data_IF_958837958996
#
_entry.id   IF_958837958996
#
_cell.length_a   1.000
_cell.length_b   1.000
_cell.length_c   1.000
_cell.angle_alpha   90.00
_cell.angle_beta   90.00
_cell.angle_gamma   90.00
#
_symmetry.space_group_name_H-M   'P 1'
#
loop_
_entity.id
_entity.type
_entity.pdbx_description
1 polymer ?
#
# COMPACT_ATOMS: atom_id res chain seq x y z
N UNK A 1 -49.33 17.55 54.90
CA UNK A 1 -49.11 16.56 54.90
C UNK A 1 -47.66 16.74 54.12
N UNK A 2 -46.22 15.70 54.15
CA UNK A 2 -45.22 16.42 53.88
C UNK A 2 -44.26 16.64 52.82
N UNK A 3 -43.71 17.71 52.77
CA UNK A 3 -43.15 18.20 51.94
C UNK A 3 -42.01 16.73 51.72
N UNK A 4 -41.72 16.21 50.50
CA UNK A 4 -40.48 15.90 50.46
C UNK A 4 -39.51 15.67 48.95
N UNK A 5 -38.70 16.78 49.76
CA UNK A 5 -37.52 17.10 48.66
C UNK A 5 -36.95 16.30 47.84
N UNK A 6 -37.03 16.11 46.75
CA UNK A 6 -36.15 14.83 45.94
C UNK A 6 -34.94 16.08 45.73
N UNK A 7 -33.86 15.15 46.20
CA UNK A 7 -32.52 15.58 45.89
C UNK A 7 -31.96 14.95 44.30
N UNK A 8 -31.90 15.89 43.24
CA UNK A 8 -31.76 15.60 41.89
C UNK A 8 -29.73 15.42 42.09
N UNK A 9 -29.49 14.24 42.00
CA UNK A 9 -27.66 14.11 41.44
C UNK A 9 -28.02 13.99 40.38
N UNK A 10 -26.94 15.21 40.00
CA UNK A 10 -26.34 15.17 38.43
C UNK A 10 -24.94 14.09 38.47
N UNK A 11 -25.33 12.74 37.52
CA UNK A 11 -24.11 12.37 36.85
C UNK A 11 -23.76 12.82 35.83
N UNK A 12 -22.56 13.68 36.19
CA UNK A 12 -21.67 14.02 34.66
C UNK A 12 -20.87 12.52 34.42
N UNK A 13 -21.73 12.12 32.71
CA UNK A 13 -20.78 10.65 32.32
C UNK A 13 -19.78 11.84 31.06
N UNK A 14 -18.39 11.09 32.14
CA UNK A 14 -17.18 11.79 31.42
C UNK A 14 -17.37 10.72 30.18
N UNK A 15 -17.93 10.98 28.85
CA UNK A 15 -16.98 10.25 27.59
C UNK A 15 -15.62 10.45 27.59
N UNK A 16 -15.42 9.34 27.51
CA UNK A 16 -13.60 8.94 26.95
C UNK A 16 -13.55 8.83 25.49
N UNK A 17 -13.85 10.21 24.83
CA UNK A 17 -13.48 9.89 23.54
C UNK A 17 -12.31 9.17 23.17
N UNK A 18 -12.07 7.88 22.11
CA UNK A 18 -11.44 7.60 22.10
C UNK A 18 -10.77 8.53 20.86
N UNK A 19 -9.48 8.74 20.77
CA UNK A 19 -8.95 9.54 19.83
C UNK A 19 -8.75 8.24 18.36
N UNK A 20 -9.24 8.66 17.52
CA UNK A 20 -9.55 7.99 16.28
C UNK A 20 -7.81 8.79 15.99
N UNK A 21 -6.24 7.68 15.90
CA UNK A 21 -5.49 8.15 15.79
C UNK A 21 -5.49 8.28 13.94
N UNK A 22 -5.45 9.05 13.72
CA UNK A 22 -4.55 9.25 12.03
C UNK A 22 -3.56 8.32 11.87
N UNK A 23 -3.51 7.52 11.18
CA UNK A 23 -1.86 6.78 11.08
C UNK A 23 -1.01 8.25 10.73
N UNK A 24 0.19 8.94 11.55
CA UNK A 24 0.86 9.69 11.36
C UNK A 24 1.45 9.12 9.42
N UNK A 25 1.92 10.15 8.38
CA UNK A 25 2.74 9.90 7.57
C UNK A 25 3.94 9.34 7.62
N UNK A 26 4.30 9.66 8.59
CA UNK A 26 5.90 8.86 9.13
C UNK A 26 5.09 6.79 9.23
N UNK A 27 4.13 6.76 9.99
CA UNK A 27 3.89 5.28 10.19
C UNK A 27 3.63 4.31 9.10
N UNK A 28 3.44 5.24 7.75
CA UNK A 28 3.12 4.62 6.85
C UNK A 28 4.15 4.44 6.15
N UNK A 29 4.99 5.37 5.86
CA UNK A 29 6.76 5.33 5.20
C UNK A 29 7.19 4.02 5.58
N UNK A 30 7.27 4.22 7.24
CA UNK A 30 7.92 2.94 8.16
C UNK A 30 7.80 1.65 7.38
N UNK A 31 6.19 1.59 7.17
CA UNK A 31 5.51 -0.02 7.00
C UNK A 31 5.71 -0.38 5.66
N UNK A 32 5.53 0.56 4.62
CA UNK A 32 6.22 0.56 3.10
C UNK A 32 7.91 0.30 3.00
N UNK A 33 8.36 0.82 3.83
CA UNK A 33 10.32 0.13 3.57
C UNK A 33 10.10 -1.13 4.10
N UNK A 34 9.36 -1.23 5.11
CA UNK A 34 9.18 -2.62 5.48
C UNK A 34 8.77 -3.67 4.53
N UNK A 35 7.95 -3.45 3.97
CA UNK A 35 7.28 -4.68 3.07
C UNK A 35 8.29 -4.45 1.80
N UNK A 36 8.89 -3.23 1.65
CA UNK A 36 9.74 -3.41 0.99
C UNK A 36 11.10 -4.34 1.06
N UNK A 37 11.74 -4.18 1.51
CA UNK A 37 12.94 -4.87 2.40
C UNK A 37 12.58 -6.54 2.58
N UNK A 38 11.58 -6.37 3.36
CA UNK A 38 11.09 -7.75 3.90
C UNK A 38 10.62 -8.58 2.38
N UNK A 39 10.28 -7.89 1.89
CA UNK A 39 9.40 -8.72 0.45
C UNK A 39 11.45 -9.29 -0.53
N UNK A 40 11.92 -8.57 -0.28
CA UNK A 40 13.37 -8.88 -0.96
C UNK A 40 14.06 -10.06 -0.26
N UNK A 41 13.28 -9.91 0.78
CA UNK A 41 13.91 -11.10 1.56
C UNK A 41 13.13 -12.69 1.76
N UNK A 42 12.04 -12.63 0.98
CA UNK A 42 11.17 -13.39 1.67
C UNK A 42 10.38 -13.71 2.42
N UNK A 43 10.21 -12.39 3.14
CA UNK A 43 9.14 -12.20 4.28
C UNK A 43 10.20 -13.20 5.97
N UNK A 44 11.20 -12.70 6.41
CA UNK A 44 11.69 -13.16 7.44
C UNK A 44 10.73 -13.24 8.71
N UNK A 45 10.82 -14.28 9.36
CA UNK A 45 10.27 -14.28 10.35
C UNK A 45 10.14 -13.55 11.74
N UNK A 46 9.84 -11.87 11.41
CA UNK A 46 10.48 -11.22 12.08
C UNK A 46 9.02 -10.13 12.78
N UNK A 47 8.71 -9.81 13.70
CA UNK A 47 7.39 -8.66 13.91
C UNK A 47 7.50 -7.64 13.04
N UNK A 48 8.36 -6.82 12.23
CA UNK A 48 7.87 -5.88 11.53
C UNK A 48 7.86 -6.56 10.14
N UNK A 49 8.84 -7.80 10.17
CA UNK A 49 8.36 -8.62 8.39
C UNK A 49 7.00 -8.90 8.10
N UNK A 50 6.16 -9.55 9.56
CA UNK A 50 4.96 -10.36 9.44
C UNK A 50 3.56 -8.84 9.69
N UNK A 51 3.81 -7.89 10.51
CA UNK A 51 3.60 -6.86 10.28
C UNK A 51 3.25 -6.21 8.41
N UNK A 52 4.22 -5.99 8.50
CA UNK A 52 4.51 -5.51 6.53
C UNK A 52 3.72 -6.56 5.72
N UNK A 53 3.70 -8.06 5.63
CA UNK A 53 2.83 -8.87 4.94
C UNK A 53 1.55 -8.82 5.40
N UNK A 54 1.10 -8.54 6.69
CA UNK A 54 -0.46 -8.66 6.97
C UNK A 54 -1.10 -6.88 6.20
N UNK A 55 0.50 -5.88 5.96
CA UNK A 55 -0.35 -4.47 5.44
C UNK A 55 -0.34 -4.68 3.95
N UNK A 56 0.68 -5.45 3.26
CA UNK A 56 0.60 -6.31 1.80
C UNK A 56 -0.62 -6.80 1.52
N UNK A 57 -1.23 -7.71 2.22
CA UNK A 57 -2.12 -8.11 1.76
C UNK A 57 -3.65 -7.22 2.11
N UNK A 58 -3.33 -6.68 3.14
CA UNK A 58 -5.00 -5.97 3.54
C UNK A 58 -5.23 -4.69 2.33
N UNK A 59 -4.03 -4.05 1.84
CA UNK A 59 -3.87 -3.66 0.90
C UNK A 59 -4.70 -3.99 -0.74
N UNK A 60 -4.37 -5.29 -1.08
CA UNK A 60 -5.30 -5.80 -1.98
C UNK A 60 -6.45 -6.76 -1.84
N UNK A 61 -7.18 -6.73 -0.22
CA UNK A 61 -8.05 -7.08 0.04
C UNK A 61 -9.02 -6.82 1.08
N UNK A 62 -10.31 -6.78 1.01
CA UNK A 62 -10.91 -6.46 0.11
C UNK A 62 -11.27 -5.02 -0.04
N UNK A 63 -12.19 -4.65 -1.25
CA UNK A 63 -12.19 -3.64 -2.04
C UNK A 63 -12.26 -2.18 -1.24
N UNK A 64 -11.57 -0.97 -0.97
CA UNK A 64 -11.06 -0.72 -2.65
C UNK A 64 -9.28 -1.47 -2.51
N UNK A 65 -9.01 -1.92 -3.58
CA UNK A 65 -7.85 -3.04 -4.13
C UNK A 65 -6.90 -1.53 -4.13
N UNK A 66 -5.75 -1.19 -3.42
CA UNK A 66 -4.76 -0.60 -3.83
C UNK A 66 -3.79 -1.38 -4.18
N UNK A 67 -2.19 -0.58 -4.72
CA UNK A 67 -1.38 -1.74 -5.23
C UNK A 67 -0.90 -1.95 -4.01
N UNK A 68 0.36 -3.16 -3.68
CA UNK A 68 0.12 -3.75 -2.43
C UNK A 68 2.03 -2.68 -1.54
N UNK A 69 2.65 -2.92 -2.58
CA UNK A 69 3.57 -2.04 -2.28
C UNK A 69 3.45 -0.33 -2.89
N UNK A 70 3.88 0.87 -2.13
CA UNK A 70 4.00 2.39 -2.94
C UNK A 70 5.50 2.58 -2.89
N UNK A 71 6.39 2.41 -3.57
CA UNK A 71 7.54 2.07 -3.42
C UNK A 71 8.12 3.40 -3.29
N UNK A 72 7.37 4.89 -3.52
CA UNK A 72 7.40 6.11 -3.07
C UNK A 72 7.51 6.65 -2.14
N UNK A 73 6.77 5.61 -0.98
CA UNK A 73 6.70 5.39 0.42
C UNK A 73 7.99 5.20 1.09
N UNK A 74 9.26 4.65 0.23
CA UNK A 74 10.56 4.29 0.87
C UNK A 74 11.57 4.79 -0.17
N UNK A 75 11.95 5.95 0.41
CA UNK A 75 13.12 6.73 -0.32
C UNK A 75 14.27 5.68 -0.07
N UNK A 76 14.29 4.60 -0.84
CA UNK A 76 15.55 3.88 -0.66
C UNK A 76 17.07 4.46 -1.71
N UNK A 77 16.81 5.71 -0.95
CA UNK A 77 18.28 6.79 -1.39
C UNK A 77 18.15 6.75 -3.08
N UNK A 78 17.25 7.00 -4.10
CA UNK A 78 16.68 7.85 -4.85
C UNK A 78 16.91 9.17 -4.66
N UNK A 79 18.53 9.72 -4.56
CA UNK A 79 19.01 11.05 -5.26
C UNK A 79 18.06 12.16 -4.74
N UNK A 80 17.38 12.57 -3.87
CA UNK A 80 17.41 14.12 -3.76
C UNK A 80 18.57 14.15 -4.32
N UNK A 81 18.58 15.05 -5.37
CA UNK A 81 19.60 15.92 -5.70
C UNK A 81 19.75 17.02 -4.73
N UNK A 82 20.16 16.83 -3.28
CA UNK A 82 20.91 17.97 -2.63
C UNK A 82 21.40 18.95 -3.55
N UNK A 83 20.62 20.13 -3.59
CA UNK A 83 21.17 20.43 -4.96
C UNK A 83 22.91 20.99 -4.03
N UNK A 84 23.89 20.44 -5.72
CA UNK A 84 25.14 20.16 -5.11
C UNK A 84 25.78 21.16 -4.37
N UNK A 85 26.13 20.60 -2.97
CA UNK A 85 27.06 21.04 -1.70
C UNK A 85 27.82 22.71 -2.61
N UNK A 86 27.17 23.80 -2.94
CA UNK A 86 27.37 25.29 -3.00
C UNK A 86 29.12 24.98 -3.09
N UNK A 87 29.83 25.25 -4.43
CA UNK A 87 31.35 25.39 -3.97
C UNK A 87 31.59 26.02 -3.05
N UNK A 88 32.96 26.34 -3.04
CA UNK A 88 33.64 27.08 -1.87
C UNK A 88 33.09 28.82 -1.97
N UNK A 89 32.93 29.03 -3.63
CA UNK A 89 33.29 30.63 -3.95
C UNK A 89 31.90 30.87 -4.09
N UNK A 90 30.46 29.33 -4.19
CA UNK A 90 29.30 30.03 -4.03
C UNK A 90 29.09 30.15 -2.44
N UNK A 91 29.57 29.46 -2.14
CA UNK A 91 29.61 30.16 -0.13
C UNK A 91 30.07 30.89 -0.20
N UNK A 92 31.58 31.35 -0.27
CA UNK A 92 31.81 32.87 -0.37
C UNK A 92 31.19 34.15 -0.86
N UNK A 93 30.29 33.96 -1.64
CA UNK A 93 29.70 34.83 -2.56
C UNK A 93 28.20 35.11 -1.37
N UNK A 94 27.68 33.89 -1.18
CA UNK A 94 26.61 34.05 -0.54
C UNK A 94 27.03 34.83 1.03
N UNK A 95 27.83 34.73 1.66
CA UNK A 95 28.34 35.24 3.09
C UNK A 95 28.93 36.79 2.75
N UNK A 96 29.16 37.18 1.37
CA UNK A 96 30.09 38.10 1.29
C UNK A 96 28.55 39.14 0.56
N UNK A 97 27.38 38.84 -0.47
CA UNK A 97 26.90 39.32 -0.86
C UNK A 97 25.47 39.57 -0.52
N UNK A 98 25.04 38.84 0.75
CA UNK A 98 23.58 38.85 1.13
C UNK A 98 23.26 39.89 2.04
N UNK A 99 22.66 41.16 2.03
CA UNK A 99 22.18 42.09 3.08
C UNK A 99 22.10 41.52 4.12
N UNK A 100 22.06 42.28 5.60
CA UNK A 100 22.31 41.86 6.94
C UNK A 100 20.63 41.09 6.69
N UNK A 101 20.44 40.27 7.57
CA UNK A 101 18.94 40.15 8.15
C UNK A 101 18.45 41.00 9.00
N UNK A 102 17.54 41.32 8.58
CA UNK A 102 16.17 41.94 9.75
C UNK A 102 16.12 40.91 10.71
N UNK A 103 16.30 41.29 11.85
CA UNK A 103 16.29 40.43 13.13
C UNK A 103 15.17 40.23 13.30
N UNK A 104 14.94 38.80 12.90
CA UNK A 104 13.14 38.06 13.41
C UNK A 104 14.09 36.70 14.24
N UNK A 105 12.88 37.15 15.69
CA UNK A 105 13.44 36.25 16.88
C UNK A 105 12.67 35.12 16.27
N UNK A 106 13.19 33.87 16.86
CA UNK A 106 12.05 32.88 17.47
C UNK A 106 10.83 32.00 16.72
N UNK A 107 10.93 31.28 16.19
CA UNK A 107 10.46 29.61 16.30
C UNK A 107 11.12 29.18 15.16
N UNK A 108 11.46 27.32 15.67
CA UNK A 108 11.95 26.59 14.64
C UNK A 108 10.84 26.03 14.58
N UNK A 109 10.08 26.55 13.64
CA UNK A 109 8.87 26.18 13.08
C UNK A 109 10.05 25.11 11.83
N UNK A 110 10.14 24.10 11.75
CA UNK A 110 10.60 23.26 11.08
C UNK A 110 9.63 23.40 9.64
N UNK A 111 9.66 23.74 8.57
CA UNK A 111 8.20 23.08 7.52
C UNK A 111 8.39 21.64 7.41
N UNK A 112 7.23 21.39 8.43
CA UNK A 112 6.68 19.92 7.71
C UNK A 112 6.43 20.21 6.33
N UNK A 113 7.29 19.92 5.55
CA UNK A 113 6.97 19.66 4.01
C UNK A 113 5.91 18.40 4.05
N UNK A 114 4.49 19.18 4.00
CA UNK A 114 3.40 17.84 3.59
C UNK A 114 4.09 18.10 2.07
N UNK A 115 4.63 16.63 2.04
CA UNK A 115 4.76 15.94 1.05
C UNK A 115 3.55 15.29 0.73
N UNK A 116 2.86 16.47 -0.46
CA UNK A 116 1.53 15.72 -0.88
C UNK A 116 1.29 14.83 -0.84
N UNK A 117 0.35 13.57 -0.66
CA UNK A 117 0.06 12.47 -0.75
C UNK A 117 -0.22 12.18 -2.57
N UNK A 118 0.11 12.77 -3.26
CA UNK A 118 -0.50 12.68 -4.58
C UNK A 118 1.77 12.61 -5.71
N UNK A 119 2.38 12.23 -5.31
CA UNK A 119 3.44 11.63 -5.56
C UNK A 119 3.45 10.34 -6.11
N UNK A 120 2.81 9.98 -6.76
CA UNK A 120 2.96 8.92 -7.65
C UNK A 120 3.61 8.59 -8.71
N UNK A 121 4.65 7.17 -7.92
CA UNK A 121 5.31 6.55 -9.07
C UNK A 121 6.19 7.44 -10.21
N UNK A 122 6.66 8.52 -10.03
CA UNK A 122 8.27 8.85 -10.87
C UNK A 122 9.29 8.18 -10.41
N UNK A 123 9.69 6.87 -9.92
CA UNK A 123 10.62 6.78 -9.74
C UNK A 123 11.15 5.32 -10.99
N UNK A 124 12.04 5.47 -10.81
CA UNK A 124 12.75 4.34 -11.97
C UNK A 124 13.25 3.11 -11.08
N UNK A 125 12.71 2.31 -11.81
CA UNK A 125 13.04 0.76 -11.31
C UNK A 125 12.98 0.00 -12.46
N UNK A 126 14.09 0.18 -13.34
CA UNK A 126 14.02 -0.25 -14.61
C UNK A 126 15.24 -0.92 -14.50
N UNK A 127 16.23 -0.82 -13.28
CA UNK A 127 17.25 -1.59 -12.57
C UNK A 127 16.37 -3.05 -12.05
N UNK A 128 17.72 -4.07 -12.41
CA UNK A 128 17.62 -5.33 -11.76
C UNK A 128 17.09 -5.28 -10.44
N UNK A 129 17.98 -4.81 -9.87
CA UNK A 129 17.32 -4.59 -8.55
C UNK A 129 16.08 -4.55 -7.74
N UNK A 130 15.23 -3.97 -8.73
CA UNK A 130 13.60 -3.77 -8.48
C UNK A 130 12.90 -5.32 -9.57
N UNK A 131 13.70 -6.09 -9.79
CA UNK A 131 12.66 -7.23 -10.19
C UNK A 131 12.15 -7.73 -9.35
N UNK A 132 12.58 -7.66 -7.86
CA UNK A 132 11.70 -8.92 -7.14
C UNK A 132 10.12 -7.57 -7.12
N UNK A 133 9.98 -6.42 -7.03
CA UNK A 133 8.93 -5.51 -6.97
C UNK A 133 8.11 -5.77 -8.32
N UNK A 134 8.19 -5.34 -9.78
CA UNK A 134 8.67 -6.20 -11.34
C UNK A 134 7.82 -7.50 -11.45
N UNK A 135 8.17 -8.13 -10.37
CA UNK A 135 7.79 -9.65 -10.45
C UNK A 135 5.97 -9.71 -9.69
N UNK A 136 6.12 -8.91 -8.60
CA UNK A 136 4.07 -9.05 -8.61
C UNK A 136 2.97 -9.09 -8.71
N UNK A 137 2.45 -10.20 -9.26
CA UNK A 137 1.51 -9.85 -10.19
C UNK A 137 -0.25 -10.18 -9.03
N UNK A 138 -0.65 -9.30 -9.39
CA UNK A 138 -2.03 -9.20 -8.39
C UNK A 138 -3.25 -9.66 -8.94
N UNK A 139 -3.85 -10.97 -9.09
CA UNK A 139 -5.08 -11.73 -9.23
C UNK A 139 -6.39 -10.79 -8.52
N UNK A 140 -7.16 -10.32 -9.11
CA UNK A 140 -8.32 -9.93 -8.51
C UNK A 140 -9.37 -10.72 -9.46
N UNK A 141 -9.75 -12.05 -8.67
CA UNK A 141 -10.21 -13.07 -9.48
C UNK A 141 -12.21 -12.87 -8.93
N UNK A 142 -12.92 -13.08 -10.12
CA UNK A 142 -14.05 -12.54 -9.80
C UNK A 142 -15.04 -13.21 -11.24
N UNK A 143 -14.99 -14.86 -11.14
CA UNK A 143 -15.48 -15.61 -11.86
C UNK A 143 -16.92 -16.24 -11.33
N UNK A 144 -18.16 -16.50 -12.73
CA UNK A 144 -19.46 -16.93 -12.23
C UNK A 144 -19.73 -17.80 -13.45
N UNK A 145 -20.74 -19.21 -13.03
CA UNK A 145 -21.21 -19.93 -14.30
C UNK A 145 -22.68 -20.38 -13.49
N UNK A 146 -23.48 -19.97 -14.47
CA UNK A 146 -24.39 -21.13 -14.37
C UNK A 146 -25.28 -21.25 -15.44
N UNK A 147 -25.59 -22.89 -15.50
CA UNK A 147 -27.13 -23.24 -16.45
C UNK A 147 -28.14 -22.07 -16.54
N UNK A 148 -28.70 -21.59 -17.50
CA UNK A 148 -30.32 -20.92 -17.55
C UNK A 148 -31.14 -22.20 -17.85
N UNK A 149 -32.54 -21.66 -18.18
CA UNK A 149 -33.48 -22.70 -18.20
C UNK A 149 -33.46 -23.15 -19.25
N UNK A 150 -32.44 -23.24 -20.42
CA UNK A 150 -32.50 -23.80 -21.94
C UNK A 150 -31.41 -25.08 -21.83
N UNK A 151 -30.69 -24.87 -20.50
CA UNK A 151 -29.49 -25.44 -20.59
C UNK A 151 -28.37 -25.12 -21.32
N UNK A 152 -28.42 -23.98 -21.67
CA UNK A 152 -27.26 -23.11 -21.98
C UNK A 152 -26.15 -22.60 -20.57
N UNK A 153 -24.52 -22.96 -21.43
CA UNK A 153 -23.71 -22.17 -19.74
C UNK A 153 -23.74 -20.97 -19.80
N UNK A 154 -23.98 -20.25 -18.91
CA UNK A 154 -23.88 -18.63 -18.92
C UNK A 154 -22.46 -18.37 -17.93
N UNK A 155 -21.88 -17.97 -18.51
CA UNK A 155 -19.89 -17.56 -17.53
C UNK A 155 -19.71 -16.22 -17.88
N UNK A 156 -19.55 -15.99 -16.42
CA UNK A 156 -18.62 -14.64 -16.31
C UNK A 156 -17.57 -14.41 -15.56
N UNK A 157 -16.27 -13.62 -16.57
CA UNK A 157 -15.31 -13.77 -15.62
C UNK A 157 -14.63 -12.43 -15.78
N UNK A 158 -14.54 -11.84 -14.97
CA UNK A 158 -13.98 -9.83 -14.80
C UNK A 158 -12.73 -10.19 -13.67
N UNK A 159 -12.19 -11.08 -13.95
CA UNK A 159 -11.00 -11.16 -13.42
C UNK A 159 -9.41 -10.33 -14.03
N UNK A 160 -8.77 -9.65 -13.09
CA UNK A 160 -7.92 -8.83 -13.42
C UNK A 160 -7.02 -8.63 -13.02
N UNK A 161 -5.45 -8.37 -13.43
CA UNK A 161 -4.00 -8.76 -13.28
C UNK A 161 -3.19 -7.42 -12.90
N UNK A 162 -3.35 -6.95 -11.98
CA UNK A 162 -2.42 -6.10 -11.22
C UNK A 162 -1.12 -5.92 -11.23
N UNK A 163 -0.05 -5.43 -12.08
CA UNK A 163 1.46 -5.25 -12.08
C UNK A 163 2.06 -3.81 -11.73
N UNK A 164 3.47 -3.67 -11.34
CA UNK A 164 4.20 -3.08 -11.38
C UNK A 164 5.03 -2.68 -12.86
N UNK A 165 4.83 -1.44 -13.40
CA UNK A 165 5.67 -0.97 -14.59
C UNK A 165 6.78 -0.63 -14.36
N UNK A 166 7.98 0.01 -15.03
CA UNK A 166 9.09 0.21 -15.11
C UNK A 166 9.76 1.84 -14.25
N UNK A 167 8.72 2.38 -13.93
CA UNK A 167 8.72 3.80 -13.02
C UNK A 167 7.70 3.49 -12.10
N UNK A 168 7.63 2.45 -11.54
CA UNK A 168 6.51 1.94 -10.21
C UNK A 168 5.56 2.26 -10.37
N UNK A 169 5.02 2.44 -11.75
CA UNK A 169 3.60 3.00 -12.02
C UNK A 169 2.62 1.40 -11.89
N UNK A 170 1.25 1.48 -10.89
CA UNK A 170 0.76 0.14 -10.65
C UNK A 170 -0.66 0.12 -11.96
N UNK A 171 -0.87 -0.56 -12.41
CA UNK A 171 -1.50 -0.42 -13.25
C UNK A 171 -2.76 -2.11 -13.07
N UNK A 172 -3.91 -1.90 -13.60
CA UNK A 172 -4.53 -3.18 -13.45
C UNK A 172 -5.13 -3.01 -15.10
N UNK A 173 -4.89 -4.45 -15.46
CA UNK A 173 -5.47 -4.96 -17.12
C UNK A 173 -6.41 -5.67 -16.69
N UNK A 174 -7.24 -6.06 -18.09
CA UNK A 174 -8.29 -7.35 -17.94
C UNK A 174 -7.62 -8.58 -18.42
N UNK A 175 -7.67 -9.61 -17.20
CA UNK A 175 -6.91 -10.96 -17.48
C UNK A 175 -8.47 -12.16 -17.44
N UNK A 176 -8.00 -13.33 -17.04
CA UNK A 176 -9.16 -14.04 -16.65
C UNK A 176 -8.55 -15.04 -16.05
N UNK A 177 -9.32 -16.70 -15.63
CA UNK A 177 -9.33 -17.27 -14.48
C UNK A 177 -7.93 -18.38 -15.11
N UNK A 178 -8.09 -18.06 -16.59
CA UNK A 178 -7.03 -19.32 -17.33
C UNK A 178 -5.21 -18.61 -17.41
N UNK A 179 -5.57 -17.82 -16.87
CA UNK A 179 -3.80 -16.88 -16.19
C UNK A 179 -3.39 -17.13 -15.21
N UNK A 180 -4.22 -17.30 -14.40
CA UNK A 180 -4.28 -17.34 -12.91
C UNK A 180 -3.33 -18.61 -12.69
N UNK A 181 -1.77 -18.13 -11.73
CA UNK A 181 -1.54 -19.16 -12.06
C UNK A 181 -1.66 -20.45 -10.67
N UNK A 182 -1.33 -21.57 -11.27
CA UNK A 182 -1.61 -23.22 -10.71
C UNK A 182 -1.21 -23.23 -8.92
N UNK A 183 -0.48 -21.93 -8.43
CA UNK A 183 -0.38 -22.37 -7.20
C UNK A 183 -1.25 -20.84 -6.59
N UNK A 184 -2.06 -21.12 -7.31
CA UNK A 184 -3.69 -20.27 -6.58
C UNK A 184 -4.78 -21.60 -6.58
N UNK A 185 -5.66 -21.59 -5.38
CA UNK A 185 -6.64 -22.53 -4.98
C UNK A 185 -7.67 -22.76 -5.98
N UNK A 186 -8.00 -22.00 -6.72
CA UNK A 186 -8.73 -21.49 -7.86
C UNK A 186 -8.99 -23.13 -9.07
N UNK A 187 -10.30 -23.40 -8.57
CA UNK A 187 -10.70 -24.86 -9.87
C UNK A 187 -12.40 -24.52 -9.80
N UNK A 188 -12.10 -24.48 -11.47
CA UNK A 188 -13.76 -24.11 -12.28
C UNK A 188 -13.51 -25.57 -12.29
N UNK A 189 -15.27 -26.12 -11.86
CA UNK A 189 -15.83 -27.23 -11.25
C UNK A 189 -16.12 -27.83 -12.86
N UNK A 190 -16.12 -28.96 -13.68
CA UNK A 190 -16.57 -29.64 -14.95
C UNK A 190 -18.03 -29.31 -15.05
N UNK A 191 -18.80 -29.20 -16.13
CA UNK A 191 -19.83 -28.79 -15.88
C UNK A 191 -20.50 -27.07 -15.75
N UNK A 192 -21.83 -26.87 -15.81
CA UNK A 192 -22.53 -25.72 -15.53
C UNK A 192 -23.51 -25.78 -14.68
N UNK A 193 -22.97 -26.36 -13.75
CA UNK A 193 -23.35 -26.09 -11.99
C UNK A 193 -23.30 -24.62 -11.81
N UNK A 194 -24.54 -24.01 -11.00
CA UNK A 194 -24.18 -22.70 -10.02
C UNK A 194 -22.67 -22.93 -9.70
N UNK A 195 -21.73 -21.89 -9.78
CA UNK A 195 -20.18 -21.54 -9.07
C UNK A 195 -20.32 -20.10 -8.81
N UNK A 196 -19.44 -19.86 -8.08
CA UNK A 196 -18.99 -18.13 -7.82
C UNK A 196 -18.12 -18.02 -6.81
N UNK A 197 -16.87 -17.69 -7.76
CA UNK A 197 -15.49 -17.61 -7.13
C UNK A 197 -15.05 -16.02 -7.31
N UNK A 198 -14.59 -15.66 -5.98
CA UNK A 198 -13.80 -14.38 -5.82
C UNK A 198 -12.54 -14.55 -4.57
N UNK A 199 -11.84 -14.13 -5.07
CA UNK A 199 -10.44 -13.83 -4.40
C UNK A 199 -9.55 -13.07 -4.82
N UNK A 200 -8.58 -12.74 -4.12
CA UNK A 200 -7.44 -11.69 -4.88
C UNK A 200 -6.30 -12.96 -4.21
N UNK A 201 -5.62 -13.41 -5.24
CA UNK A 201 -4.37 -14.17 -5.53
C UNK A 201 -3.61 -12.94 -5.82
N UNK A 202 -2.19 -13.37 -4.88
CA UNK A 202 -1.19 -12.38 -5.25
C UNK A 202 0.02 -13.75 -5.47
N UNK A 203 1.33 -13.60 -6.25
CA UNK A 203 2.46 -13.83 -5.76
C UNK A 203 3.94 -13.39 -6.68
N UNK A 204 4.69 -13.41 -5.96
CA UNK A 204 5.81 -12.51 -6.57
C UNK A 204 7.41 -13.29 -5.82
N UNK A 205 8.16 -12.64 -6.85
CA UNK A 205 9.36 -13.77 -6.27
C UNK A 205 10.38 -12.95 -5.75
N UNK A 206 11.06 -13.18 -4.48
CA UNK A 206 11.99 -12.30 -3.43
C UNK A 206 12.93 -11.90 -4.72
N UNK A 207 14.13 -10.89 -3.96
CA UNK A 207 15.44 -11.03 -4.30
C UNK A 207 16.16 -11.96 -4.95
N UNK A 208 16.35 -13.09 -4.28
CA UNK A 208 17.02 -14.07 -4.70
C UNK A 208 16.46 -15.68 -5.27
N UNK A 209 15.60 -14.69 -6.16
CA UNK A 209 14.44 -15.31 -6.76
C UNK A 209 13.31 -16.70 -6.82
N UNK A 210 13.26 -16.67 -5.22
CA UNK A 210 12.68 -17.91 -4.34
C UNK A 210 10.68 -17.23 -4.44
N UNK A 211 9.89 -18.27 -4.99
CA UNK A 211 8.28 -17.69 -5.41
C UNK A 211 8.13 -17.62 -4.23
N UNK A 212 7.20 -16.95 -3.41
CA UNK A 212 5.66 -16.93 -2.73
C UNK A 212 4.65 -16.41 -3.50
N UNK A 213 3.75 -16.96 -2.54
CA UNK A 213 1.93 -16.02 -2.85
C UNK A 213 1.21 -16.18 -2.11
N UNK A 214 0.34 -15.69 -1.76
CA UNK A 214 -1.05 -15.51 -0.81
C UNK A 214 -2.37 -15.53 -1.44
N UNK A 215 -3.18 -16.25 -0.84
CA UNK A 215 -4.56 -15.99 -1.63
C UNK A 215 -5.65 -16.08 -0.56
N UNK A 216 -6.67 -14.65 -0.55
CA UNK A 216 -7.08 -14.22 0.22
C UNK A 216 -9.05 -14.73 -0.18
N UNK A 217 -9.64 -15.88 0.23
CA UNK A 217 -10.57 -15.54 -0.33
C UNK A 217 -11.92 -15.01 0.19
N UNK A 218 -12.93 -14.22 -0.67
CA UNK A 218 -13.98 -13.17 0.33
C UNK A 218 -15.58 -13.68 -0.39
#
# INVERSE_FOLDING_TARGET
MKHMVHSVAAAAAISISSLMGSAAPAQAYQVDCAILLCLAGGWPASAPCAHARAVFIRRITPWPIEPPLQIWRCPMGASFNEPAPLSPMERLYDITFRDPPLIHSEAASSPLLRVQADVQADIDISDDAFDFVRSIRVFHIQYRQNENRDGDCNRSDSTRLGSYGLQGDYRWTRSGVAQVPSASRLTIPNGCGSYFYRSVFVDWRDHAGNYGSEEVRY
#
